data_IF_550472903874
#
_entry.id   IF_550472903874
#
_cell.length_a   1.000
_cell.length_b   1.000
_cell.length_c   1.000
_cell.angle_alpha   90.00
_cell.angle_beta   90.00
_cell.angle_gamma   90.00
#
_symmetry.space_group_name_H-M   'P 1'
#
loop_
_entity.id
_entity.type
_entity.pdbx_description
1 polymer ?
#
# COMPACT_ATOMS: atom_id res chain seq x y z
N UNK A 1 -5.99 4.41 10.30
CA UNK A 1 -5.44 3.31 11.12
C UNK A 1 -5.06 3.97 12.80
N UNK A 2 -6.05 3.12 13.59
CA UNK A 2 -6.13 4.15 14.61
C UNK A 2 -4.75 2.60 15.80
N UNK A 3 -3.98 3.48 16.66
CA UNK A 3 -3.33 2.10 17.39
C UNK A 3 -4.60 1.10 18.01
N UNK A 4 -4.52 0.29 17.89
CA UNK A 4 -5.18 -1.05 18.21
C UNK A 4 -5.98 -1.46 17.50
N UNK A 5 -5.83 -0.65 16.27
CA UNK A 5 -6.83 -1.22 15.04
C UNK A 5 -5.98 -2.26 14.49
N UNK A 6 -6.88 -3.34 13.67
CA UNK A 6 -5.81 -4.57 13.18
C UNK A 6 -6.33 -4.59 11.71
N UNK A 7 -5.69 -4.29 10.75
CA UNK A 7 -5.55 -4.71 9.22
C UNK A 7 -5.91 -5.56 8.98
N UNK A 8 -6.69 -5.52 8.07
CA UNK A 8 -7.32 -7.32 7.53
C UNK A 8 -7.07 -7.49 5.93
N UNK A 9 -6.02 -7.89 5.94
CA UNK A 9 -4.77 -8.15 4.50
C UNK A 9 -5.23 -9.43 3.83
N UNK A 10 -5.43 -9.40 2.51
CA UNK A 10 -5.73 -10.68 1.55
C UNK A 10 -4.29 -10.80 0.81
N UNK A 11 -3.38 -11.89 1.54
CA UNK A 11 -2.44 -11.88 1.04
C UNK A 11 -2.37 -12.34 -0.68
N UNK A 12 -1.48 -11.64 -1.31
CA UNK A 12 -1.25 -11.51 -2.86
C UNK A 12 -0.46 -10.33 -3.27
N UNK A 13 0.55 -11.15 -4.01
CA UNK A 13 1.50 -10.28 -5.13
C UNK A 13 1.00 -9.62 -6.14
N UNK A 14 -0.43 -9.67 -6.30
CA UNK A 14 -0.72 -9.38 -7.23
C UNK A 14 -1.84 -7.90 -6.74
N UNK A 15 -1.98 -6.79 -7.78
CA UNK A 15 -2.48 -5.28 -7.13
C UNK A 15 -3.52 -4.63 -8.22
N UNK A 16 -4.33 -4.20 -8.46
CA UNK A 16 -4.97 -3.33 -9.30
C UNK A 16 -4.60 -1.69 -8.74
N UNK A 17 -5.33 -1.01 -9.87
CA UNK A 17 -4.98 0.65 -9.80
C UNK A 17 -6.64 1.12 -8.86
N UNK A 18 -6.44 1.70 -8.03
CA UNK A 18 -7.01 1.95 -7.10
C UNK A 18 -7.23 1.34 -5.60
N UNK A 19 -6.54 -0.07 -5.76
CA UNK A 19 -6.60 -0.60 -4.61
C UNK A 19 -5.87 -0.14 -3.64
N UNK A 20 -5.88 -0.42 -2.53
CA UNK A 20 -4.94 -0.40 -1.25
C UNK A 20 -4.10 -1.43 -0.68
N UNK A 21 -2.76 -1.25 -0.85
CA UNK A 21 -1.96 -2.29 -0.95
C UNK A 21 -1.41 -2.13 0.73
N UNK A 22 -0.74 -3.30 0.72
CA UNK A 22 0.86 -3.64 1.84
C UNK A 22 1.35 -3.67 1.03
N UNK A 23 2.35 -2.91 0.76
CA UNK A 23 3.83 -2.76 -0.21
C UNK A 23 5.43 -2.62 1.08
N UNK A 24 5.88 -3.24 0.45
CA UNK A 24 7.57 -3.36 0.90
C UNK A 24 8.32 -2.18 -0.30
N UNK A 25 8.95 -1.29 0.65
CA UNK A 25 9.97 -0.28 -0.62
C UNK A 25 11.43 0.04 0.14
N UNK A 26 12.37 -0.59 0.04
CA UNK A 26 13.45 -0.26 0.52
C UNK A 26 13.60 -0.57 1.79
N UNK A 27 12.79 -2.19 2.19
CA UNK A 27 12.63 -2.83 3.42
C UNK A 27 11.42 -2.06 4.73
N UNK A 28 10.95 -0.86 4.10
CA UNK A 28 10.20 -0.56 4.72
C UNK A 28 9.08 -1.05 4.03
N UNK A 29 7.45 -1.42 5.27
CA UNK A 29 6.53 -1.61 4.77
C UNK A 29 5.52 -0.72 4.73
N UNK A 30 4.60 -0.40 3.67
CA UNK A 30 3.34 1.10 3.71
C UNK A 30 2.56 0.27 3.10
N UNK A 31 1.30 1.15 3.93
CA UNK A 31 -0.24 1.22 3.21
C UNK A 31 -0.63 1.79 2.59
N UNK A 32 -1.00 2.02 0.87
CA UNK A 32 -1.12 3.23 0.32
C UNK A 32 -1.96 2.25 -1.03
N UNK A 33 -2.15 3.00 -1.27
CA UNK A 33 -3.22 3.40 -2.49
C UNK A 33 -2.38 2.95 -3.93
N UNK A 34 -2.13 1.98 -4.57
CA UNK A 34 -1.61 1.96 -6.12
C UNK A 34 -2.17 2.48 -6.86
N UNK A 35 -1.11 3.02 -7.97
CA UNK A 35 -1.46 3.72 -9.04
C UNK A 35 -0.16 3.21 -9.98
N UNK A 36 -0.51 2.07 -10.96
CA UNK A 36 0.50 2.21 -11.97
C UNK A 36 0.70 2.32 -13.40
N UNK A 37 1.31 3.05 -13.52
CA UNK A 37 1.16 3.31 -15.60
C UNK A 37 2.71 2.63 -16.01
N UNK A 38 2.54 1.43 -16.55
CA UNK A 38 3.82 0.79 -17.09
C UNK A 38 4.87 0.30 -15.87
N UNK A 39 6.02 0.90 -15.92
CA UNK A 39 6.98 1.12 -15.05
C UNK A 39 6.74 1.97 -13.84
N UNK A 40 6.15 3.03 -13.82
CA UNK A 40 5.91 3.95 -13.10
C UNK A 40 4.67 3.43 -12.06
N UNK A 41 5.19 3.62 -10.56
CA UNK A 41 4.30 3.64 -9.72
C UNK A 41 3.92 4.72 -8.89
N UNK A 42 2.72 4.96 -8.27
CA UNK A 42 2.77 5.82 -7.16
C UNK A 42 1.35 5.41 -5.94
N UNK A 43 2.41 5.12 -4.85
CA UNK A 43 2.09 4.94 -3.62
C UNK A 43 1.13 5.56 -3.02
N UNK A 44 0.24 6.11 -3.05
CA UNK A 44 -0.77 7.16 -2.44
C UNK A 44 -0.97 7.05 -0.90
N UNK A 45 -0.58 8.46 -0.48
CA UNK A 45 -1.31 8.37 0.91
C UNK A 45 -2.98 8.63 1.36
N UNK A 46 -3.29 8.10 2.23
CA UNK A 46 -4.89 8.65 2.17
C UNK A 46 -4.67 9.50 2.98
N UNK A 47 -4.18 10.16 3.79
CA UNK A 47 -4.01 11.73 3.59
C UNK A 47 -3.35 12.69 3.14
N UNK A 48 -4.14 13.35 2.59
CA UNK A 48 -3.94 14.44 1.47
C UNK A 48 -2.49 15.23 1.71
N UNK A 49 -2.26 15.37 2.58
CA UNK A 49 -1.01 16.20 3.63
C UNK A 49 0.54 15.75 3.26
N UNK A 50 0.38 14.30 2.69
CA UNK A 50 1.70 13.17 2.14
C UNK A 50 1.49 13.37 0.72
N UNK A 51 2.66 14.00 0.11
CA UNK A 51 2.68 13.51 -1.38
C UNK A 51 3.07 11.97 -1.97
N UNK A 52 2.89 11.66 -3.11
CA UNK A 52 2.68 10.27 -3.31
C UNK A 52 4.09 9.87 -3.37
N UNK A 53 4.31 8.35 -2.89
CA UNK A 53 5.73 7.96 -3.61
C UNK A 53 5.92 7.72 -4.56
N UNK A 54 6.92 8.15 -5.46
CA UNK A 54 7.19 7.76 -6.53
C UNK A 54 7.95 6.65 -6.81
N UNK A 55 7.68 5.60 -7.57
CA UNK A 55 8.52 4.15 -7.75
C UNK A 55 8.74 4.16 -9.19
N UNK A 56 10.13 4.09 -9.75
CA UNK A 56 10.54 3.61 -10.76
C UNK A 56 10.92 2.00 -10.91
N UNK A 57 9.93 1.43 -11.23
CA UNK A 57 9.82 -0.21 -11.36
C UNK A 57 11.45 -0.92 -12.16
N UNK A 58 12.13 0.54 -13.00
CA UNK A 58 13.28 -0.18 -13.61
C UNK A 58 14.52 -0.07 -12.43
N UNK A 59 14.44 0.74 -11.73
CA UNK A 59 15.79 1.39 -11.17
C UNK A 59 15.28 0.76 -9.59
N UNK A 60 14.05 0.56 -8.98
CA UNK A 60 13.56 -0.10 -7.46
C UNK A 60 13.09 -1.52 -7.45
N UNK A 61 12.91 -1.88 -6.63
CA UNK A 61 11.92 -3.14 -6.22
C UNK A 61 10.96 -2.58 -5.26
N UNK A 62 10.06 -2.97 -5.89
CA UNK A 62 8.58 -3.04 -5.14
C UNK A 62 8.26 -4.41 -5.04
N UNK A 63 7.48 -4.90 -3.45
CA UNK A 63 6.73 -5.76 -3.85
C UNK A 63 5.36 -5.75 -2.93
N UNK A 64 4.70 -6.19 -3.41
CA UNK A 64 3.36 -6.57 -3.08
C UNK A 64 3.42 -7.68 -1.81
N UNK A 65 3.18 -7.14 -0.83
CA UNK A 65 2.56 -8.35 0.34
C UNK A 65 1.34 -8.79 0.35
N UNK A 66 0.19 -7.34 0.15
CA UNK A 66 -1.80 -8.07 0.25
C UNK A 66 -1.90 -6.88 -0.32
N UNK A 67 -3.22 -6.95 0.12
CA UNK A 67 -4.28 -6.20 -0.41
C UNK A 67 -4.57 -5.99 0.87
N UNK A 68 -4.79 -4.53 1.62
CA UNK A 68 -6.00 -4.11 2.26
C UNK A 68 -7.55 -4.58 2.48
N UNK A 69 -7.78 -4.90 2.99
CA UNK A 69 -9.52 -5.75 2.71
C UNK A 69 -10.51 -4.91 3.77
N UNK A 70 -10.01 -4.10 4.65
CA UNK A 70 -10.37 -3.45 5.85
C UNK A 70 -9.62 -3.40 6.90
N UNK A 71 -10.17 -2.42 8.01
CA UNK A 71 -9.74 -2.30 8.99
C UNK A 71 -10.50 -3.16 10.21
N UNK A 72 -10.11 -4.02 11.75
CA UNK A 72 -10.53 -4.54 12.50
C UNK A 72 -10.65 -3.44 13.23
N UNK A 73 -11.45 -2.88 13.91
CA UNK A 73 -11.42 -2.07 15.15
C UNK A 73 -11.73 -2.38 16.17
N UNK A 74 -10.72 -2.59 17.31
CA UNK A 74 -10.92 -3.46 18.62
C UNK A 74 -11.71 -2.23 19.64
N UNK A 75 -13.28 -2.51 19.32
CA UNK A 75 -14.21 -1.61 20.12
C UNK A 75 -14.44 -2.36 21.28
N UNK A 76 -14.76 -1.61 22.01
CA UNK A 76 -15.32 -1.92 23.53
C UNK A 76 -16.85 -2.61 23.95
#
# INVERSE_FOLDING_TARGET
>A
IYDGDLLAVHKTDQARNGQVVVARLNDEVTVKRFQRNGNHVQLIAENPDFSPIEVDLTHQHLSIEGLSVGVIRRGN
#
